data_IF_926713687650
#
_entry.id   IF_926713687650
#
_cell.length_a   1.000
_cell.length_b   1.000
_cell.length_c   1.000
_cell.angle_alpha   90.00
_cell.angle_beta   90.00
_cell.angle_gamma   90.00
#
_symmetry.space_group_name_H-M   'P 1'
#
loop_
_entity.id
_entity.type
_entity.pdbx_description
1 polymer ?
#
# COMPACT_ATOMS: atom_id res chain seq x y z
N UNK A 1 10.19 -11.32 14.80
CA UNK A 1 10.77 -9.71 14.97
C UNK A 1 12.23 -10.48 15.31
N UNK A 2 13.21 -10.33 14.34
CA UNK A 2 14.81 -10.91 14.42
C UNK A 2 15.59 -9.67 13.63
N UNK A 3 16.05 -8.85 14.52
CA UNK A 3 16.99 -7.71 14.13
C UNK A 3 18.12 -8.58 13.90
N UNK A 4 18.53 -8.97 12.74
CA UNK A 4 19.92 -9.84 12.53
C UNK A 4 21.28 -8.23 12.78
N UNK A 5 22.26 -7.96 12.93
CA UNK A 5 23.40 -8.00 13.18
C UNK A 5 23.89 -8.10 11.34
N UNK A 6 24.08 -6.99 10.96
CA UNK A 6 25.09 -7.08 9.56
C UNK A 6 25.15 -5.88 9.39
N UNK A 7 27.13 -5.83 10.21
CA UNK A 7 27.84 -4.50 10.51
C UNK A 7 28.52 -4.82 8.80
N UNK A 8 28.03 -3.47 8.01
CA UNK A 8 28.93 -3.11 6.96
C UNK A 8 28.03 -2.75 5.57
N UNK A 9 26.97 -2.76 5.55
CA UNK A 9 25.82 -1.63 4.49
C UNK A 9 25.37 -0.59 4.97
N UNK A 10 25.50 0.52 4.81
CA UNK A 10 24.35 1.84 5.31
C UNK A 10 23.11 1.15 5.11
N UNK A 11 22.25 0.83 6.27
CA UNK A 11 21.39 -0.03 6.71
C UNK A 11 20.30 0.72 6.84
N UNK A 12 19.67 1.39 5.10
CA UNK A 12 18.43 1.89 4.98
C UNK A 12 17.35 0.59 5.04
N UNK A 13 16.40 0.73 6.41
CA UNK A 13 15.54 -0.37 7.04
C UNK A 13 14.39 -0.09 5.84
N UNK A 14 14.31 1.14 5.33
CA UNK A 14 12.79 0.83 4.71
C UNK A 14 13.28 0.62 3.02
N UNK A 15 14.66 0.57 2.61
CA UNK A 15 14.67 0.15 1.44
C UNK A 15 14.50 -1.43 1.59
N UNK A 16 15.30 -2.04 2.45
CA UNK A 16 15.06 -3.55 2.80
C UNK A 16 13.64 -3.83 3.48
N UNK A 17 12.80 -3.18 3.38
CA UNK A 17 11.73 -3.59 3.98
C UNK A 17 10.63 -3.34 2.45
N UNK A 18 10.38 -2.24 1.44
CA UNK A 18 9.75 -2.10 0.43
C UNK A 18 10.36 -3.18 -0.78
N UNK A 19 11.88 -3.16 -0.64
CA UNK A 19 12.41 -4.72 -1.67
C UNK A 19 11.69 -6.09 -0.92
N UNK A 20 11.43 -6.24 0.21
CA UNK A 20 10.34 -7.85 0.76
C UNK A 20 9.34 -7.35 0.47
N UNK A 21 8.92 -6.33 0.51
CA UNK A 21 6.98 -6.17 0.32
C UNK A 21 7.28 -6.62 -0.99
N UNK A 22 7.93 -6.16 -2.11
CA UNK A 22 7.89 -6.07 -3.79
C UNK A 22 7.97 -7.90 -3.93
N UNK A 23 8.90 -8.49 -3.10
CA UNK A 23 8.95 -9.59 -3.49
C UNK A 23 7.62 -11.00 -2.93
N UNK A 24 7.05 -10.46 -1.61
CA UNK A 24 5.97 -10.60 -1.32
C UNK A 24 4.70 -10.72 -1.73
N UNK A 25 4.85 -9.49 -2.63
CA UNK A 25 3.46 -9.29 -3.61
C UNK A 25 3.85 -10.40 -4.74
N UNK A 26 5.12 -10.20 -5.59
CA UNK A 26 5.55 -11.02 -6.58
C UNK A 26 5.42 -12.89 -6.49
N UNK A 27 5.54 -13.43 -4.42
CA UNK A 27 5.44 -14.48 -5.01
C UNK A 27 4.10 -14.81 -4.72
N UNK A 28 3.27 -13.75 -4.70
CA UNK A 28 1.26 -14.18 -4.71
C UNK A 28 1.26 -14.79 -6.05
N UNK A 29 2.02 -13.90 -7.15
CA UNK A 29 1.22 -14.08 -8.43
C UNK A 29 2.20 -15.66 -8.99
N UNK A 30 3.55 -15.58 -8.48
CA UNK A 30 3.83 -17.27 -8.53
C UNK A 30 3.48 -18.30 -7.91
N UNK A 31 2.53 -19.01 -7.55
CA UNK A 31 1.89 -20.05 -6.92
C UNK A 31 3.60 -21.72 -6.61
N UNK A 32 3.95 -21.01 -6.05
CA UNK A 32 4.95 -22.41 -5.62
C UNK A 32 5.17 -22.03 -3.82
N UNK A 33 4.30 -23.42 -3.56
CA UNK A 33 4.03 -23.49 -2.18
C UNK A 33 5.73 -23.91 -1.26
N UNK A 34 6.54 -23.53 -1.43
CA UNK A 34 7.64 -23.76 -0.09
C UNK A 34 8.43 -22.75 0.14
N UNK A 35 7.87 -21.50 0.94
CA UNK A 35 8.55 -20.19 1.78
C UNK A 35 7.94 -20.16 3.42
N UNK A 36 8.80 -20.08 4.28
CA UNK A 36 8.60 -20.21 5.24
C UNK A 36 7.67 -18.92 6.38
N UNK A 37 7.12 -18.22 5.49
CA UNK A 37 6.26 -16.78 5.32
C UNK A 37 5.19 -16.83 4.76
N UNK A 38 4.14 -17.80 4.75
CA UNK A 38 3.12 -18.54 4.21
C UNK A 38 2.24 -17.56 5.04
N UNK A 39 2.40 -16.84 5.67
CA UNK A 39 1.16 -16.18 6.98
C UNK A 39 0.69 -14.75 7.20
N UNK A 40 1.05 -14.01 5.82
CA UNK A 40 0.84 -12.50 5.47
C UNK A 40 -0.17 -12.24 5.17
N UNK A 41 0.34 -13.28 3.26
CA UNK A 41 -0.55 -13.63 1.97
C UNK A 41 -0.97 -14.94 2.39
N UNK A 42 -2.10 -15.07 2.73
CA UNK A 42 -2.58 -16.52 3.04
C UNK A 42 -3.50 -16.72 1.93
N UNK A 43 -2.94 -18.44 1.03
CA UNK A 43 -3.28 -18.58 -0.11
C UNK A 43 -5.00 -18.63 -0.52
N UNK A 44 -5.68 -18.58 0.78
CA UNK A 44 -7.08 -18.07 0.82
C UNK A 44 -7.96 -17.47 0.43
N UNK A 45 -6.66 -16.43 0.22
CA UNK A 45 -7.44 -14.65 -0.35
C UNK A 45 -6.91 -14.69 -1.83
N UNK A 46 -7.62 -15.64 -2.95
CA UNK A 46 -6.99 -15.22 -4.30
C UNK A 46 -7.31 -13.43 -4.49
N UNK A 47 -6.80 -13.37 -4.97
CA UNK A 47 -6.48 -11.99 -5.58
C UNK A 47 -6.36 -11.18 -5.19
N UNK A 48 -5.49 -10.68 -3.62
CA UNK A 48 -4.79 -9.80 -3.40
C UNK A 48 -3.53 -9.62 -2.93
N UNK A 49 -2.82 -9.14 -4.11
CA UNK A 49 -1.24 -8.71 -4.03
C UNK A 49 -0.91 -7.47 -3.93
N UNK A 50 -1.31 -6.95 -3.10
CA UNK A 50 -1.22 -5.74 -2.72
C UNK A 50 -1.13 -5.74 -1.28
N UNK A 51 0.61 -5.43 -0.88
CA UNK A 51 0.42 -5.12 0.55
C UNK A 51 0.59 -3.64 0.60
N UNK A 52 -0.51 -2.44 1.12
CA UNK A 52 -0.64 -0.98 0.97
C UNK A 52 0.37 -0.74 2.52
N UNK A 53 1.39 0.03 2.32
CA UNK A 53 1.82 0.51 3.37
C UNK A 53 2.43 2.43 3.04
N UNK A 54 2.57 2.78 4.30
CA UNK A 54 2.94 4.34 4.87
C UNK A 54 4.41 4.73 4.67
N UNK A 55 4.46 5.70 4.11
CA UNK A 55 6.48 6.24 4.35
C UNK A 55 5.94 7.59 5.06
N UNK A 56 7.02 7.60 6.08
CA UNK A 56 7.24 8.91 6.92
C UNK A 56 8.76 9.08 6.49
N UNK A 57 8.86 10.61 6.70
CA UNK A 57 9.94 11.40 6.09
C UNK A 57 10.87 11.46 7.66
N UNK A 58 12.05 12.16 7.47
CA UNK A 58 12.76 11.98 8.82
C UNK A 58 12.73 13.21 9.60
N UNK A 59 11.42 14.05 9.61
CA UNK A 59 10.77 14.65 10.18
C UNK A 59 9.64 13.92 10.83
N UNK A 60 9.16 12.67 10.61
CA UNK A 60 8.15 11.80 11.40
C UNK A 60 6.98 11.89 10.87
N UNK A 61 6.52 13.26 9.34
CA UNK A 61 5.54 13.72 8.28
C UNK A 61 5.28 12.26 7.57
N UNK A 62 3.93 11.90 7.57
CA UNK A 62 3.50 11.32 6.10
C UNK A 62 3.93 11.64 4.87
N UNK A 63 4.05 11.29 4.20
CA UNK A 63 4.44 11.45 2.78
C UNK A 63 3.32 10.98 2.34
N UNK A 64 2.42 12.46 1.47
CA UNK A 64 1.43 12.21 0.65
C UNK A 64 1.66 12.57 -1.07
N UNK A 65 1.36 12.30 -1.51
CA UNK A 65 1.08 12.95 -2.94
C UNK A 65 -0.12 12.56 -3.52
N UNK A 66 -0.54 13.07 -5.26
CA UNK A 66 -1.78 13.29 -5.95
C UNK A 66 -1.58 12.43 -7.10
N UNK A 67 -2.73 11.83 -7.43
CA UNK A 67 -3.02 10.94 -8.09
C UNK A 67 -4.16 11.67 -8.93
N UNK A 68 -4.35 11.25 -10.47
CA UNK A 68 -4.83 11.78 -11.52
C UNK A 68 -5.71 13.59 -11.59
N UNK A 69 -4.12 14.04 -11.16
CA UNK A 69 -4.01 16.04 -11.69
C UNK A 69 -4.71 16.15 -12.80
N UNK A 70 -5.57 16.92 -12.73
CA UNK A 70 -6.17 17.35 -13.86
C UNK A 70 -7.18 16.62 -14.60
N UNK A 71 -8.02 15.55 -14.22
CA UNK A 71 -8.76 14.48 -14.35
C UNK A 71 -8.53 13.97 -15.89
N UNK A 72 -7.28 13.80 -15.99
CA UNK A 72 -7.33 13.26 -17.99
C UNK A 72 -7.21 11.54 -18.01
N UNK A 73 -6.99 10.53 -16.47
CA UNK A 73 -7.26 9.55 -16.55
C UNK A 73 -8.31 8.56 -16.82
N UNK A 74 -9.27 9.22 -16.05
CA UNK A 74 -10.85 8.38 -16.07
C UNK A 74 -11.83 9.70 -15.55
N UNK A 75 -12.90 9.10 -15.28
CA UNK A 75 -13.76 9.94 -14.46
C UNK A 75 -13.83 10.49 -13.42
N UNK A 76 -12.59 9.52 -12.71
CA UNK A 76 -12.82 9.76 -11.37
C UNK A 76 -11.82 11.13 -10.54
N UNK A 77 -12.03 11.48 -9.46
CA UNK A 77 -11.63 13.10 -9.35
C UNK A 77 -10.33 13.12 -8.62
N UNK A 78 -9.29 14.03 -9.31
CA UNK A 78 -7.97 14.43 -8.46
C UNK A 78 -7.79 13.87 -7.04
N UNK A 79 -6.96 13.79 -6.64
CA UNK A 79 -6.73 12.80 -5.00
C UNK A 79 -5.33 13.25 -4.50
N UNK A 80 -5.53 13.36 -3.05
CA UNK A 80 -4.35 13.48 -2.35
C UNK A 80 -4.36 11.60 -1.91
N UNK A 81 -3.14 11.22 -1.55
CA UNK A 81 -3.21 9.78 -1.07
C UNK A 81 -2.23 9.56 -0.23
N UNK A 82 -1.69 8.97 1.15
CA UNK A 82 -0.66 8.77 1.58
C UNK A 82 -0.03 7.05 1.46
N UNK A 83 -1.42 5.92 0.72
CA UNK A 83 -1.29 4.94 0.49
C UNK A 83 -0.34 4.72 -0.43
N UNK A 84 0.51 3.62 -0.48
CA UNK A 84 1.63 3.21 -1.75
C UNK A 84 1.01 1.93 -1.85
N UNK A 85 2.02 1.03 -2.99
CA UNK A 85 2.18 -0.31 -3.53
C UNK A 85 3.83 0.27 -4.49
N UNK A 86 4.23 -1.09 -3.47
CA UNK A 86 5.49 -1.39 -4.75
C UNK A 86 5.45 -1.95 -5.73
N UNK A 87 6.08 -1.08 -6.67
CA UNK A 87 6.03 -1.86 -8.39
C UNK A 87 7.35 -2.16 -8.86
N UNK A 88 7.88 -1.40 -8.15
CA UNK A 88 9.71 -1.68 -8.69
C UNK A 88 10.81 -0.89 -7.32
N UNK A 89 11.82 -1.80 -7.38
CA UNK A 89 12.96 -1.08 -6.38
C UNK A 89 14.33 -1.83 -7.02
N UNK A 90 15.34 -0.55 -7.42
CA UNK A 90 16.15 -0.67 -7.75
C UNK A 90 17.31 0.13 -7.01
N UNK A 91 18.28 -0.41 -6.30
CA UNK A 91 19.39 0.67 -5.32
C UNK A 91 19.03 1.27 -4.66
N UNK A 92 17.90 1.29 -3.75
CA UNK A 92 17.02 2.18 -3.03
C UNK A 92 15.94 3.17 -3.61
N UNK A 93 16.02 3.13 -5.08
CA UNK A 93 14.93 3.99 -5.71
C UNK A 93 13.83 2.61 -5.68
N UNK A 94 12.63 3.18 -5.61
CA UNK A 94 11.18 2.73 -6.21
C UNK A 94 10.20 3.48 -6.98
N UNK A 95 9.72 2.52 -7.77
CA UNK A 95 8.62 2.61 -8.43
C UNK A 95 7.42 2.60 -7.64
N UNK A 96 6.55 3.44 -6.98
CA UNK A 96 5.30 3.37 -6.40
C UNK A 96 3.57 3.63 -6.97
N UNK A 97 3.10 2.78 -6.70
CA UNK A 97 1.89 3.27 -7.65
C UNK A 97 1.18 3.42 -6.08
N UNK A 98 0.27 4.65 -6.60
CA UNK A 98 -0.48 5.54 -5.63
C UNK A 98 -1.62 4.94 -5.70
N UNK A 99 -2.00 4.25 -4.14
CA UNK A 99 -3.43 3.61 -4.12
C UNK A 99 -4.93 4.93 -3.55
N UNK A 100 -5.94 4.09 -4.22
CA UNK A 100 -6.87 5.16 -4.39
C UNK A 100 -7.59 5.26 -3.03
N UNK A 101 -7.54 6.17 -2.10
CA UNK A 101 -8.48 5.99 -0.93
C UNK A 101 -10.23 6.34 -0.91
N UNK A 102 -10.86 5.64 -1.04
CA UNK A 102 -12.42 5.95 -0.92
C UNK A 102 -13.15 5.22 0.40
N UNK A 103 -14.56 5.77 -0.11
CA UNK A 103 -15.26 5.97 1.01
C UNK A 103 -16.31 4.42 1.08
N UNK A 104 -17.05 4.09 2.28
CA UNK A 104 -17.73 2.98 2.37
C UNK A 104 -18.55 2.84 0.55
N UNK A 105 -19.02 3.92 -0.30
CA UNK A 105 -19.80 3.51 -1.14
C UNK A 105 -19.06 3.56 -2.70
N UNK A 106 -17.25 3.77 -2.01
CA UNK A 106 -16.56 3.63 -3.45
C UNK A 106 -16.16 5.11 -3.92
N UNK A 107 -16.59 6.33 -3.42
CA UNK A 107 -16.49 7.59 -4.03
C UNK A 107 -14.89 7.76 -3.39
N UNK A 108 -14.14 8.65 -4.69
CA UNK A 108 -13.09 9.28 -4.50
C UNK A 108 -12.61 9.72 -3.17
N UNK A 109 -11.72 9.87 -1.96
CA UNK A 109 -11.23 10.64 -1.35
C UNK A 109 -9.99 11.15 -1.43
N UNK A 110 -9.25 11.97 -0.85
CA UNK A 110 -8.40 12.73 -0.34
C UNK A 110 -7.97 12.27 0.63
N UNK A 111 -6.88 11.63 1.27
CA UNK A 111 -6.98 11.46 2.63
C UNK A 111 -5.39 12.03 2.89
N UNK A 112 -4.81 12.47 3.86
CA UNK A 112 -4.08 13.13 4.72
C UNK A 112 -3.51 12.43 5.91
N UNK A 113 -4.16 11.70 6.62
CA UNK A 113 -3.97 11.23 7.97
C UNK A 113 -4.83 9.70 7.90
N UNK A 114 -4.16 8.56 8.47
CA UNK A 114 -4.70 6.96 8.52
C UNK A 114 -6.11 7.22 9.14
N UNK A 115 -6.60 7.92 9.92
CA UNK A 115 -7.36 7.79 10.38
C UNK A 115 -8.84 8.66 10.38
N UNK A 116 -8.75 8.52 8.89
CA UNK A 116 -9.85 9.64 8.37
C UNK A 116 -11.34 8.89 8.65
N UNK A 117 -12.27 9.52 9.36
CA UNK A 117 -12.80 8.78 9.30
C UNK A 117 -14.27 8.34 8.02
N UNK A 118 -13.93 8.94 7.16
CA UNK A 118 -14.71 8.73 5.98
C UNK A 118 -13.61 7.87 5.42
N UNK A 119 -12.78 7.11 5.86
CA UNK A 119 -11.93 6.38 4.41
C UNK A 119 -12.14 5.06 5.33
N UNK A 120 -12.83 4.43 4.14
CA UNK A 120 -13.09 2.94 3.71
C UNK A 120 -11.83 1.88 3.36
N UNK A 121 -11.52 1.75 2.37
CA UNK A 121 -10.81 1.12 1.35
C UNK A 121 -9.89 1.95 0.74
N UNK A 122 -8.94 0.59 -0.21
CA UNK A 122 -8.14 1.17 -1.31
C UNK A 122 -8.44 0.53 -2.28
N UNK A 123 -7.80 1.59 -3.33
CA UNK A 123 -8.16 0.69 -5.01
C UNK A 123 -6.83 1.09 -5.76
N UNK A 124 -6.42 0.10 -6.51
CA UNK A 124 -5.40 -0.19 -7.15
C UNK A 124 -5.17 0.95 -8.37
N UNK A 125 -4.47 2.08 -8.92
CA UNK A 125 -4.42 2.60 -10.01
C UNK A 125 -3.07 2.40 -10.69
N UNK A 126 -2.98 3.11 -11.51
CA UNK A 126 -1.71 3.01 -12.74
C UNK A 126 -0.70 4.33 -12.71
N UNK A 127 -1.50 5.45 -11.50
CA UNK A 127 -0.25 6.57 -11.16
C UNK A 127 1.02 5.96 -10.34
N UNK A 128 1.53 6.08 -10.77
CA UNK A 128 3.25 5.79 -10.40
C UNK A 128 4.10 7.08 -9.88
N UNK A 129 5.02 7.14 -8.94
CA UNK A 129 5.93 7.88 -8.75
C UNK A 129 7.16 7.34 -8.31
N UNK A 130 8.48 7.89 -8.74
CA UNK A 130 9.51 7.44 -8.48
C UNK A 130 10.15 8.22 -7.53
N UNK A 131 10.19 7.34 -6.28
CA UNK A 131 10.88 7.74 -4.60
C UNK A 131 12.03 7.63 -4.39
N UNK A 132 13.39 7.74 -4.00
CA UNK A 132 14.53 7.56 -3.15
C UNK A 132 13.96 7.18 -1.75
N UNK A 133 14.08 6.11 -1.30
CA UNK A 133 14.05 5.21 0.29
C UNK A 133 14.44 6.06 0.65
N UNK A 134 15.98 5.80 1.00
CA UNK A 134 16.96 6.52 1.78
C UNK A 134 16.27 8.10 2.53
N UNK A 135 15.60 8.98 2.08
CA UNK A 135 15.00 10.09 2.54
C UNK A 135 13.91 9.16 3.47
N UNK A 136 13.47 8.53 3.31
CA UNK A 136 12.65 7.95 4.79
C UNK A 136 13.13 7.71 6.09
N UNK A 137 12.71 7.52 6.70
CA UNK A 137 12.90 7.48 8.43
C UNK A 137 12.12 5.80 8.91
N UNK A 138 10.86 5.96 8.64
CA UNK A 138 9.85 4.90 8.73
C UNK A 138 9.10 4.60 7.76
N UNK A 139 8.98 2.91 7.75
CA UNK A 139 7.77 2.32 7.00
C UNK A 139 6.60 1.98 7.82
N UNK A 140 5.43 1.83 7.66
CA UNK A 140 4.17 1.02 8.34
C UNK A 140 3.43 -0.05 7.05
N UNK A 141 3.32 -0.89 7.52
CA UNK A 141 2.68 -2.22 6.84
C UNK A 141 1.66 -1.85 6.95
N UNK A 142 0.20 -2.35 5.87
CA UNK A 142 -1.56 -2.16 6.39
C UNK A 142 -1.65 -3.36 5.64
N UNK A 143 -2.86 -3.69 6.34
CA UNK A 143 -3.57 -4.92 6.10
C UNK A 143 -3.85 -5.17 4.60
N UNK A 144 -3.31 -5.94 3.42
CA UNK A 144 -4.59 -6.58 2.43
C UNK A 144 -5.54 -6.28 2.23
N UNK A 145 -6.16 -6.10 3.28
CA UNK A 145 -7.77 -6.22 3.27
C UNK A 145 -8.61 -4.96 3.14
N UNK A 146 -7.49 -4.31 2.85
CA UNK A 146 -7.93 -2.20 2.86
C UNK A 146 -8.29 -2.68 1.15
N UNK A 147 -7.01 -3.13 0.67
CA UNK A 147 -7.38 -3.37 -0.85
C UNK A 147 -8.66 -4.15 -1.77
N UNK A 148 -9.19 -3.49 -2.58
CA UNK A 148 -10.49 -3.67 -3.08
C UNK A 148 -11.77 -4.58 -1.71
N UNK A 149 -11.90 -3.52 -0.81
CA UNK A 149 -12.10 -3.84 0.63
C UNK A 149 -14.07 -4.11 -0.26
N UNK A 150 -14.95 -4.92 0.04
CA UNK A 150 -15.87 -5.17 0.03
C UNK A 150 -16.98 -4.08 0.91
N UNK A 151 -17.58 -3.45 0.23
CA UNK A 151 -18.69 -2.87 1.12
C UNK A 151 -19.28 -4.11 2.13
N UNK A 152 -20.05 -3.21 3.49
CA UNK A 152 -20.67 -3.84 4.18
C UNK A 152 -21.90 -3.83 3.80
N UNK A 153 -22.56 -5.22 3.30
CA UNK A 153 -24.19 -5.82 3.07
C UNK A 153 -24.75 -5.12 3.96
N UNK A 154 -25.86 -4.54 3.38
CA UNK A 154 -26.72 -4.06 3.62
C UNK A 154 -27.80 -4.90 4.56
N UNK A 155 -27.98 -5.56 5.48
CA UNK A 155 -28.86 -6.36 6.24
C UNK A 155 -29.99 -5.87 5.69
N UNK A 156 -31.23 -6.64 5.03
CA UNK A 156 -32.23 -6.17 5.12
C UNK A 156 -33.10 -6.35 5.88
N UNK A 157 -33.18 -5.46 7.04
CA UNK A 157 -34.24 -5.98 8.16
C UNK A 157 -35.53 -5.87 7.83
N UNK A 158 -36.05 -7.40 7.40
CA UNK A 158 -37.34 -7.78 6.93
C UNK A 158 -37.78 -7.33 8.87
N UNK A 159 -38.46 -6.24 8.37
CA UNK A 159 -39.58 -5.66 10.13
C UNK A 159 -40.75 -7.13 9.31
N UNK A 160 -41.22 -7.83 10.34
CA UNK A 160 -42.00 -8.75 10.19
C UNK A 160 -43.09 -8.16 11.35
#
# INVERSE_FOLDING_TARGET
MSCGKHHGRDENCVCDAVEKILAEQEAVEEQCPTGCYTNLLSPTVTGKDTIPFLLFDKKGGLFSTFGNVGGFADDSQCFESIFFRAERVCDCCATLSILRPVDVHGDTLSVCHPCDPDFFGLEKTDFCIEVDLSCFSAIQCLSPELVDRPAPHKEKKHHG
#
